data_IF_703872218721
#
_entry.id   IF_703872218721
#
_cell.length_a   1.000
_cell.length_b   1.000
_cell.length_c   1.000
_cell.angle_alpha   90.00
_cell.angle_beta   90.00
_cell.angle_gamma   90.00
#
_symmetry.space_group_name_H-M   'P 1'
#
loop_
_entity.id
_entity.type
_entity.pdbx_description
1 polymer ?
#
# COMPACT_ATOMS: atom_id res chain seq x y z
N UNK A 1 19.26 8.99 0.04
CA UNK A 1 17.80 8.11 0.05
C UNK A 1 16.82 9.23 -0.17
N UNK A 2 15.92 8.73 -0.70
CA UNK A 2 14.53 9.43 -1.37
C UNK A 2 13.69 10.57 -0.30
N UNK A 3 13.96 9.84 1.20
CA UNK A 3 12.83 10.50 2.53
C UNK A 3 11.62 9.84 2.54
N UNK A 4 11.35 8.84 2.00
CA UNK A 4 10.45 7.73 2.20
C UNK A 4 10.20 7.23 3.89
N UNK A 5 9.03 6.74 4.23
CA UNK A 5 9.42 6.55 6.03
C UNK A 5 8.02 5.36 6.35
N UNK A 6 8.51 5.23 7.49
CA UNK A 6 7.71 4.40 8.03
C UNK A 6 7.33 2.43 7.65
N UNK A 7 6.51 1.83 8.31
CA UNK A 7 6.65 0.79 7.57
C UNK A 7 6.26 0.72 6.34
N UNK A 8 5.16 1.41 5.56
CA UNK A 8 4.75 1.54 4.54
C UNK A 8 5.57 1.57 3.01
N UNK A 9 6.70 3.05 3.79
CA UNK A 9 7.85 3.72 2.90
C UNK A 9 7.24 4.73 2.14
N UNK A 10 6.15 5.47 2.70
CA UNK A 10 5.57 6.24 2.64
C UNK A 10 6.22 7.73 2.32
N UNK A 11 5.84 8.64 1.28
CA UNK A 11 6.76 9.89 1.33
C UNK A 11 5.12 10.83 2.17
N UNK A 12 6.29 11.41 2.75
CA UNK A 12 5.24 12.30 3.68
C UNK A 12 3.92 13.17 3.22
N UNK A 13 4.32 13.41 1.84
CA UNK A 13 3.14 14.61 1.71
C UNK A 13 1.66 13.42 1.15
N UNK A 14 2.31 11.93 0.52
CA UNK A 14 1.55 10.95 0.72
C UNK A 14 0.89 10.52 1.69
N UNK A 15 1.75 10.26 3.02
CA UNK A 15 0.85 9.94 3.81
C UNK A 15 -0.13 11.19 4.17
N UNK A 16 0.01 12.15 4.58
CA UNK A 16 -0.67 13.38 4.95
C UNK A 16 -2.27 13.37 3.66
N UNK A 17 -1.94 12.80 2.71
CA UNK A 17 -3.37 12.73 1.79
C UNK A 17 -4.35 11.43 2.38
N UNK A 18 -3.70 10.82 2.97
CA UNK A 18 -4.02 9.17 2.69
C UNK A 18 -4.13 8.93 4.05
N UNK A 19 -3.73 9.16 5.08
CA UNK A 19 -3.63 9.15 6.44
C UNK A 19 -4.67 8.60 6.89
N UNK A 20 -4.65 7.23 7.84
CA UNK A 20 -5.67 6.46 8.61
C UNK A 20 -5.33 6.33 9.66
N UNK A 21 -5.98 6.55 10.92
CA UNK A 21 -6.05 6.29 12.50
C UNK A 21 -6.21 5.08 12.38
N UNK A 22 -5.36 3.95 12.21
CA UNK A 22 -5.62 2.74 11.64
C UNK A 22 -6.16 1.76 13.06
N UNK A 23 -4.99 1.79 14.22
CA UNK A 23 -5.59 1.89 15.48
C UNK A 23 -6.66 2.01 16.75
N UNK A 24 -6.68 3.34 15.57
CA UNK A 24 -8.08 4.21 16.46
C UNK A 24 -7.84 4.75 17.89
N UNK A 25 -6.44 5.00 18.12
CA UNK A 25 -5.70 6.00 19.18
C UNK A 25 -6.01 7.21 18.99
N UNK A 26 -6.44 8.06 17.95
CA UNK A 26 -6.44 9.10 17.78
C UNK A 26 -5.38 10.35 17.00
N UNK A 27 -4.54 9.40 17.06
CA UNK A 27 -3.33 10.02 15.80
C UNK A 27 -3.47 9.67 14.80
N UNK A 28 -2.88 9.75 13.71
CA UNK A 28 -2.26 8.97 12.63
C UNK A 28 -0.63 9.09 12.17
N UNK A 29 0.02 8.04 13.17
CA UNK A 29 1.65 8.06 13.18
C UNK A 29 1.93 7.68 11.89
N UNK A 30 2.67 7.84 10.84
CA UNK A 30 3.23 6.95 9.43
C UNK A 30 4.53 5.94 9.93
N UNK A 31 4.50 6.28 11.52
CA UNK A 31 5.80 5.07 11.99
C UNK A 31 5.43 4.11 12.86
N UNK A 32 3.87 3.85 13.03
CA UNK A 32 2.43 3.16 13.65
C UNK A 32 2.43 1.92 12.82
N UNK A 33 2.75 0.85 12.30
CA UNK A 33 1.75 -0.68 11.81
C UNK A 33 0.43 -0.29 11.66
N UNK A 34 0.09 -0.59 12.08
CA UNK A 34 -1.63 -0.34 11.98
C UNK A 34 -1.86 1.00 10.78
N UNK A 35 -1.59 2.38 11.24
CA UNK A 35 -1.47 3.34 10.32
C UNK A 35 -1.06 3.11 9.20
N UNK A 36 -0.07 2.86 9.40
CA UNK A 36 1.09 2.56 7.97
C UNK A 36 0.34 2.18 7.26
N UNK A 37 0.03 0.68 7.28
CA UNK A 37 -0.73 -0.22 6.57
C UNK A 37 -2.17 0.10 6.33
N UNK A 38 -3.01 0.69 7.22
CA UNK A 38 -4.35 1.06 6.59
C UNK A 38 -4.28 2.49 5.77
N UNK A 39 -3.10 3.21 5.84
CA UNK A 39 -2.96 4.64 5.14
C UNK A 39 -2.83 3.84 3.67
N UNK A 40 -1.69 2.79 3.22
CA UNK A 40 -1.59 1.69 2.36
C UNK A 40 -3.07 1.50 1.60
N UNK A 41 -3.50 0.42 2.73
CA UNK A 41 -4.81 0.12 2.00
C UNK A 41 -5.65 1.39 1.12
N UNK A 42 -5.78 2.49 2.02
CA UNK A 42 -6.32 3.53 1.66
C UNK A 42 -5.67 4.04 0.22
N UNK A 43 -4.37 4.20 0.06
CA UNK A 43 -4.15 4.45 -1.36
C UNK A 43 -4.43 3.99 -2.38
N UNK A 44 -4.29 2.28 -2.04
CA UNK A 44 -4.43 1.33 -3.00
C UNK A 44 -5.90 1.76 -3.02
N UNK A 45 -6.61 1.41 -2.35
CA UNK A 45 -8.35 1.98 -2.61
C UNK A 45 -8.91 3.00 -3.94
N UNK A 46 -7.88 3.93 -3.54
CA UNK A 46 -8.65 5.50 -4.09
C UNK A 46 -7.89 5.30 -5.34
N UNK A 47 -6.57 4.03 -5.43
CA UNK A 47 -5.89 4.14 -6.55
C UNK A 47 -6.98 2.77 -7.60
N UNK A 48 -8.03 3.01 -7.16
CA UNK A 48 -9.12 1.27 -7.86
C UNK A 48 -8.68 -0.02 -7.57
N UNK A 49 -7.73 -0.09 -6.69
CA UNK A 49 -7.57 -1.69 -6.06
C UNK A 49 -8.77 -2.34 -5.61
N UNK A 50 -9.72 -2.06 -5.08
CA UNK A 50 -10.96 -2.84 -4.50
C UNK A 50 -11.73 -3.35 -5.67
N UNK A 51 -11.53 -2.99 -7.58
CA UNK A 51 -11.73 -3.66 -8.69
C UNK A 51 -11.06 -4.94 -8.98
N UNK A 52 -9.85 -5.31 -8.90
CA UNK A 52 -9.34 -6.11 -8.87
C UNK A 52 -8.77 -6.47 -10.40
N UNK A 53 -8.03 -7.51 -10.65
CA UNK A 53 -7.03 -7.53 -11.92
C UNK A 53 -6.75 -6.84 -12.40
N UNK A 54 -6.58 -6.43 -13.56
CA UNK A 54 -5.80 -4.85 -13.96
C UNK A 54 -5.78 -3.77 -13.42
N UNK A 55 -7.05 -3.54 -12.74
CA UNK A 55 -7.30 -2.04 -11.60
C UNK A 55 -6.39 -2.55 -10.89
N UNK A 56 -6.04 -3.58 -9.83
CA UNK A 56 -5.17 -4.28 -9.10
C UNK A 56 -3.99 -3.57 -9.46
N UNK A 57 -3.14 -4.11 -10.42
CA UNK A 57 -1.99 -3.84 -11.06
C UNK A 57 -1.58 -2.85 -11.09
N UNK A 58 -2.14 -2.30 -11.69
CA UNK A 58 -2.39 -0.28 -11.95
C UNK A 58 -2.48 0.26 -10.47
N UNK A 59 -3.13 0.29 -9.48
CA UNK A 59 -2.97 0.34 -8.29
C UNK A 59 -1.70 0.24 -7.64
N UNK A 60 -1.40 -0.81 -7.47
CA UNK A 60 0.33 -0.90 -7.09
C UNK A 60 1.07 -0.27 -7.82
N UNK A 61 1.36 -0.58 -9.21
CA UNK A 61 2.22 0.49 -10.33
C UNK A 61 2.36 1.75 -9.88
N UNK A 62 1.15 2.50 -9.22
CA UNK A 62 1.16 4.16 -8.99
C UNK A 62 1.52 3.88 -7.25
N UNK A 63 1.92 3.17 -6.93
CA UNK A 63 2.78 2.89 -5.60
C UNK A 63 4.54 3.04 -5.63
N UNK A 64 4.17 1.85 -6.67
CA UNK A 64 5.80 2.36 -7.21
C UNK A 64 6.03 1.67 -8.83
N UNK A 65 6.34 2.84 -9.54
CA UNK A 65 6.32 2.66 -11.18
C UNK A 65 7.15 1.72 -11.32
N UNK A 66 7.44 0.42 -10.99
CA UNK A 66 8.07 -0.40 -11.99
C UNK A 66 7.54 -1.84 -11.75
N UNK A 67 7.19 -2.77 -13.28
CA UNK A 67 6.49 -3.60 -13.66
C UNK A 67 6.97 -4.63 -12.66
N UNK A 68 8.23 -5.16 -12.49
CA UNK A 68 9.03 -6.25 -11.24
C UNK A 68 8.13 -5.73 -10.27
N UNK A 69 8.35 -4.79 -9.62
CA UNK A 69 7.41 -4.49 -8.20
C UNK A 69 6.29 -5.13 -8.22
N UNK A 70 5.44 -4.72 -9.11
CA UNK A 70 3.93 -5.20 -8.88
C UNK A 70 3.74 -6.34 -9.39
N UNK A 71 5.04 -7.16 -9.74
CA UNK A 71 4.40 -9.06 -10.19
C UNK A 71 4.77 -9.36 -8.87
N UNK A 72 5.98 -8.61 -7.63
CA UNK A 72 6.79 -9.17 -6.58
C UNK A 72 5.34 -9.37 -5.51
N UNK A 73 4.86 -7.84 -5.88
CA UNK A 73 3.83 -7.55 -4.15
C UNK A 73 2.48 -8.84 -5.23
N UNK A 74 2.57 -8.61 -5.96
CA UNK A 74 1.26 -9.86 -6.26
C UNK A 74 1.45 -11.11 -5.76
N UNK A 75 2.87 -11.85 -6.17
CA UNK A 75 3.06 -13.03 -5.86
C UNK A 75 2.83 -13.14 -4.43
N UNK A 76 3.70 -12.42 -3.69
CA UNK A 76 3.68 -12.22 -2.15
C UNK A 76 2.43 -12.92 -1.54
N UNK A 77 1.10 -11.75 -2.38
CA UNK A 77 -0.23 -11.61 -1.67
C UNK A 77 -0.67 -12.62 -2.00
N UNK A 78 -0.23 -13.72 -3.06
CA UNK A 78 -1.33 -14.79 -3.85
C UNK A 78 -0.51 -16.06 -2.26
N UNK A 79 0.65 -16.06 -2.11
CA UNK A 79 1.54 -16.75 -1.14
C UNK A 79 0.62 -16.89 0.34
N UNK A 80 0.60 -15.42 0.31
CA UNK A 80 -0.29 -14.90 1.88
C UNK A 80 -1.59 -15.59 1.81
N UNK A 81 -2.50 -16.02 0.68
CA UNK A 81 -3.75 -15.70 -0.23
C UNK A 81 -3.55 -17.98 0.21
N UNK A 82 -2.87 -18.36 0.07
CA UNK A 82 -2.73 -20.33 -0.12
C UNK A 82 -2.67 -20.41 -1.63
N UNK A 83 -2.71 -19.29 -2.34
CA UNK A 83 -3.06 -19.61 -3.97
C UNK A 83 -1.90 -19.91 -4.81
N UNK A 84 -1.84 -20.39 -5.88
CA UNK A 84 -1.01 -20.59 -6.67
C UNK A 84 0.01 -18.98 -7.17
N UNK A 85 0.89 -18.76 -7.74
CA UNK A 85 0.92 -16.87 -8.20
C UNK A 85 0.32 -16.91 -9.31
N UNK A 86 0.47 -15.33 -9.22
CA UNK A 86 -0.40 -14.79 -10.28
C UNK A 86 0.41 -14.60 -11.82
#
# INVERSE_FOLDING_TARGET
FAGAQGPMQFMPGTFAAYAVDGDSDGDADIGDPADSVFSAARYLCANGAGRGGPALERAIWQYNHAGWYVQLVLNLAAQYAGREPA
#
